data_IF_805381434240
#
_entry.id   IF_805381434240
#
_cell.length_a   1.000
_cell.length_b   1.000
_cell.length_c   1.000
_cell.angle_alpha   90.00
_cell.angle_beta   90.00
_cell.angle_gamma   90.00
#
_symmetry.space_group_name_H-M   'P 1'
#
loop_
_entity.id
_entity.type
_entity.pdbx_description
1 polymer ?
#
# COMPACT_ATOMS: atom_id res chain seq x y z
N UNK A 1 -9.49 -40.48 -49.81
CA UNK A 1 -7.95 -41.14 -49.39
C UNK A 1 -7.88 -40.05 -47.98
N UNK A 2 -8.26 -40.66 -46.60
CA UNK A 2 -7.25 -41.71 -46.23
C UNK A 2 -6.35 -41.65 -45.42
N UNK A 3 -6.29 -41.17 -44.01
CA UNK A 3 -4.28 -40.86 -43.21
C UNK A 3 -4.97 -41.03 -42.14
N UNK A 4 -5.73 -41.14 -41.13
CA UNK A 4 -5.77 -41.57 -39.53
C UNK A 4 -4.03 -40.92 -39.35
N UNK A 5 -3.46 -41.60 -37.65
CA UNK A 5 -2.70 -41.92 -36.99
C UNK A 5 -2.52 -40.53 -35.85
N UNK A 6 -3.23 -40.66 -34.69
CA UNK A 6 -3.27 -41.76 -33.60
C UNK A 6 -1.29 -41.33 -33.08
N UNK A 7 -1.88 -40.86 -31.59
CA UNK A 7 -1.61 -41.43 -30.22
C UNK A 7 0.14 -41.01 -29.68
N UNK A 8 0.01 -40.09 -28.46
CA UNK A 8 1.17 -40.06 -27.97
C UNK A 8 0.80 -39.03 -26.36
N UNK A 9 -0.17 -40.31 -25.40
CA UNK A 9 0.19 -40.13 -24.01
C UNK A 9 1.63 -40.01 -23.59
N UNK A 10 2.07 -39.57 -22.87
CA UNK A 10 2.56 -40.21 -21.76
C UNK A 10 3.25 -39.40 -20.37
N UNK A 11 2.31 -39.44 -19.40
CA UNK A 11 1.98 -38.99 -17.85
C UNK A 11 3.84 -39.51 -17.76
N UNK A 12 3.94 -38.46 -16.66
CA UNK A 12 5.14 -39.12 -15.69
C UNK A 12 4.72 -38.79 -14.33
N UNK A 13 4.51 -38.98 -13.54
CA UNK A 13 4.23 -39.33 -11.95
C UNK A 13 5.72 -39.14 -11.72
N UNK A 14 5.55 -38.84 -9.77
CA UNK A 14 6.34 -39.02 -9.02
C UNK A 14 7.39 -37.39 -8.79
N UNK A 15 7.61 -37.18 -7.54
CA UNK A 15 7.75 -37.87 -6.34
C UNK A 15 7.67 -36.71 -5.37
N UNK A 16 7.05 -37.02 -3.97
CA UNK A 16 6.86 -37.20 -2.83
C UNK A 16 7.99 -36.71 -1.95
N UNK A 17 8.16 -35.85 -1.15
CA UNK A 17 9.41 -36.23 0.19
C UNK A 17 8.98 -34.74 0.96
N UNK A 18 8.28 -34.80 2.02
CA UNK A 18 7.95 -34.95 3.91
C UNK A 18 9.82 -35.05 4.18
N UNK A 19 10.02 -33.94 4.69
CA UNK A 19 10.29 -33.99 6.27
C UNK A 19 10.58 -32.59 7.12
N UNK A 20 9.49 -32.67 8.13
CA UNK A 20 9.54 -32.43 9.35
C UNK A 20 10.63 -33.89 10.15
N UNK A 21 11.23 -33.53 11.43
CA UNK A 21 10.68 -33.31 12.50
C UNK A 21 11.65 -32.40 13.39
N UNK A 22 11.03 -32.02 14.84
CA UNK A 22 11.94 -31.76 16.05
C UNK A 22 12.70 -30.59 16.14
N UNK A 23 12.09 -29.81 17.20
CA UNK A 23 12.08 -29.78 18.79
C UNK A 23 13.56 -29.78 19.33
N UNK A 24 13.39 -28.78 20.17
CA UNK A 24 13.43 -28.83 21.86
C UNK A 24 14.57 -27.67 21.93
N UNK A 25 13.21 -26.81 22.77
CA UNK A 25 13.29 -26.95 24.33
C UNK A 25 14.47 -26.57 25.06
N UNK A 26 15.02 -25.04 25.46
CA UNK A 26 15.20 -24.89 26.82
C UNK A 26 14.98 -23.95 27.50
N UNK A 27 13.94 -24.46 28.72
CA UNK A 27 13.44 -23.69 30.21
C UNK A 27 15.20 -23.82 30.46
N UNK A 28 15.67 -22.64 31.62
CA UNK A 28 16.56 -22.13 32.45
C UNK A 28 15.94 -21.23 33.28
N UNK A 29 15.36 -21.85 34.33
CA UNK A 29 15.76 -21.45 35.72
C UNK A 29 16.56 -21.34 36.23
N UNK A 30 16.47 -20.46 37.12
CA UNK A 30 17.15 -20.42 38.47
C UNK A 30 17.75 -18.90 38.52
N UNK A 31 17.51 -18.86 39.85
CA UNK A 31 17.17 -18.95 41.43
C UNK A 31 17.29 -17.86 42.15
N UNK A 32 16.67 -17.54 43.54
CA UNK A 32 16.62 -16.54 44.13
C UNK A 32 17.62 -17.16 45.11
N UNK A 33 18.16 -15.92 45.61
CA UNK A 33 19.10 -16.09 46.89
C UNK A 33 18.95 -14.91 48.04
N UNK A 34 18.45 -15.07 48.73
CA UNK A 34 18.08 -14.50 50.29
C UNK A 34 18.92 -14.52 51.07
N UNK A 35 19.99 -13.88 51.44
CA UNK A 35 20.11 -13.32 52.62
C UNK A 35 20.09 -12.20 53.10
N UNK A 36 20.60 -11.42 54.03
CA UNK A 36 19.92 -11.45 55.43
C UNK A 36 20.65 -10.97 56.22
N UNK A 37 20.66 -9.96 56.91
CA UNK A 37 21.78 -9.42 58.11
C UNK A 37 22.86 -8.49 58.28
N UNK A 38 22.99 -7.02 58.43
CA UNK A 38 22.71 -6.56 59.97
C UNK A 38 23.21 -5.41 59.80
N UNK A 39 22.73 -4.77 61.14
CA UNK A 39 22.96 -3.45 61.54
C UNK A 39 23.81 -2.53 61.04
N UNK A 40 24.08 -1.24 60.93
CA UNK A 40 24.27 -0.45 62.07
C UNK A 40 23.65 0.99 62.13
N UNK A 41 23.17 1.27 63.18
CA UNK A 41 22.64 2.36 63.73
C UNK A 41 23.40 3.74 63.76
N UNK A 42 23.50 4.85 63.45
CA UNK A 42 24.01 6.27 63.74
C UNK A 42 24.65 6.32 61.97
N UNK A 43 23.74 8.04 61.88
CA UNK A 43 24.47 9.27 61.52
C UNK A 43 23.15 9.62 61.08
N UNK A 44 21.89 9.87 61.60
CA UNK A 44 20.74 10.41 61.57
C UNK A 44 20.85 12.06 61.93
N UNK A 45 21.65 12.82 61.35
CA UNK A 45 21.76 14.31 61.18
C UNK A 45 22.25 15.31 60.18
N UNK A 46 22.62 15.13 59.03
CA UNK A 46 23.51 15.87 58.21
C UNK A 46 22.61 15.33 56.54
N UNK A 47 21.22 14.84 56.35
CA UNK A 47 20.35 14.21 55.29
C UNK A 47 19.58 15.27 54.99
N UNK A 48 18.94 15.97 55.78
CA UNK A 48 18.19 17.31 55.60
C UNK A 48 18.34 18.27 54.81
N UNK A 49 19.70 18.88 54.47
CA UNK A 49 19.60 20.16 53.71
C UNK A 49 19.93 19.55 52.08
N UNK A 50 20.38 18.60 51.63
CA UNK A 50 20.84 18.51 50.04
C UNK A 50 19.71 17.82 49.76
N UNK A 51 18.48 16.84 50.05
CA UNK A 51 17.67 16.67 49.36
C UNK A 51 16.48 17.98 48.82
N UNK A 52 16.17 19.04 49.24
CA UNK A 52 15.67 20.03 48.80
C UNK A 52 16.18 20.74 47.86
N UNK A 53 17.67 20.86 47.28
CA UNK A 53 18.33 21.12 46.02
C UNK A 53 18.19 20.37 44.91
N UNK A 54 18.17 18.94 45.31
CA UNK A 54 18.20 18.26 44.12
C UNK A 54 16.81 18.25 43.51
N UNK A 55 15.85 18.24 44.73
CA UNK A 55 14.29 18.07 43.83
C UNK A 55 13.89 18.79 42.67
N UNK A 56 14.53 20.08 43.44
CA UNK A 56 14.25 21.51 42.76
C UNK A 56 14.71 21.51 40.42
N UNK A 57 16.26 20.78 41.47
CA UNK A 57 16.68 20.43 39.96
C UNK A 57 16.35 19.38 39.09
N UNK A 58 15.58 18.51 39.52
CA UNK A 58 14.80 17.32 38.79
C UNK A 58 13.54 18.11 38.20
N UNK A 59 12.28 18.95 38.65
CA UNK A 59 11.52 19.78 38.48
C UNK A 59 11.60 20.61 37.26
N UNK A 60 12.85 21.38 37.51
CA UNK A 60 13.66 22.55 36.48
C UNK A 60 13.74 21.21 35.03
N UNK A 61 14.41 20.31 35.28
CA UNK A 61 14.53 19.76 34.26
C UNK A 61 13.44 18.83 33.48
N UNK A 62 13.05 18.08 33.89
CA UNK A 62 11.42 17.53 33.80
C UNK A 62 10.92 18.42 32.64
N UNK A 63 10.64 19.69 33.17
CA UNK A 63 9.47 20.95 32.61
C UNK A 63 10.15 21.36 31.16
N UNK A 64 11.16 21.04 31.07
CA UNK A 64 12.54 21.57 29.82
C UNK A 64 12.20 20.10 28.18
N UNK A 65 12.20 18.98 28.89
CA UNK A 65 12.01 17.62 27.97
C UNK A 65 10.60 17.65 27.60
N UNK A 66 9.86 18.10 28.31
CA UNK A 66 8.12 18.09 27.64
C UNK A 66 7.67 18.84 26.77
N UNK A 67 8.70 20.28 26.80
CA UNK A 67 8.16 21.40 25.80
C UNK A 67 9.14 20.29 24.08
N UNK A 68 10.17 19.89 24.59
CA UNK A 68 10.98 19.13 23.01
C UNK A 68 10.08 18.49 22.67
N UNK A 69 9.15 17.36 23.41
CA UNK A 69 8.19 16.70 22.87
C UNK A 69 6.92 16.45 22.36
N UNK A 70 6.59 17.67 22.63
CA UNK A 70 5.63 18.56 22.25
C UNK A 70 5.58 19.25 20.85
N UNK A 71 7.28 19.67 20.76
CA UNK A 71 7.59 20.73 19.58
C UNK A 71 7.25 19.37 18.59
N UNK A 72 8.05 18.21 18.66
CA UNK A 72 8.41 17.09 17.81
C UNK A 72 6.78 16.74 17.46
N UNK A 73 5.72 16.63 18.31
CA UNK A 73 4.86 16.51 17.86
C UNK A 73 4.50 16.91 16.82
N UNK A 74 4.26 18.74 17.44
CA UNK A 74 3.12 19.93 16.29
C UNK A 74 4.34 19.85 14.88
N UNK A 75 5.40 19.63 15.37
CA UNK A 75 5.99 18.90 13.35
C UNK A 75 5.53 18.19 12.69
N UNK A 76 5.17 16.59 13.57
CA UNK A 76 4.63 15.57 12.84
C UNK A 76 3.58 15.68 12.28
N UNK A 77 2.28 16.51 13.13
CA UNK A 77 1.47 16.74 12.87
C UNK A 77 1.32 17.65 11.40
N UNK A 78 1.99 19.30 11.37
CA UNK A 78 2.43 19.74 10.84
C UNK A 78 2.97 19.06 9.33
N UNK A 79 3.82 18.09 9.50
CA UNK A 79 4.00 17.23 8.29
C UNK A 79 3.18 16.22 8.08
N UNK A 80 2.32 15.73 8.36
CA UNK A 80 1.11 14.64 8.15
C UNK A 80 0.11 15.85 7.45
N UNK A 81 -0.40 16.93 7.89
CA UNK A 81 -1.21 17.81 7.13
C UNK A 81 -1.09 18.52 5.56
N UNK A 82 0.38 18.34 5.77
CA UNK A 82 1.34 19.30 4.07
C UNK A 82 1.14 18.27 3.27
N UNK A 83 1.44 16.69 3.88
CA UNK A 83 1.34 15.34 2.87
C UNK A 83 0.16 15.15 2.60
N UNK A 84 -1.05 15.38 3.13
CA UNK A 84 -2.31 15.27 2.72
C UNK A 84 -2.53 16.15 2.00
N UNK A 85 -2.25 17.46 1.68
CA UNK A 85 -2.68 18.58 0.75
C UNK A 85 -1.90 18.05 -0.49
N UNK A 86 -0.61 17.31 -0.62
CA UNK A 86 -0.30 17.71 -1.68
C UNK A 86 -0.58 16.29 -2.52
N UNK A 87 -1.26 15.20 -1.69
CA UNK A 87 -1.94 14.08 -2.07
C UNK A 87 -2.90 14.40 -2.60
N UNK A 88 -3.66 15.69 -2.46
CA UNK A 88 -5.23 15.66 -2.58
C UNK A 88 -5.06 16.91 -4.28
N UNK A 89 -3.95 17.25 -3.99
CA UNK A 89 -3.47 18.33 -4.81
C UNK A 89 -3.50 17.64 -5.86
N UNK A 90 -2.09 16.34 -5.98
CA UNK A 90 -1.74 15.64 -7.02
C UNK A 90 -3.01 15.00 -7.96
N UNK A 91 -3.97 14.39 -6.87
CA UNK A 91 -4.89 13.52 -7.39
C UNK A 91 -5.92 14.45 -8.23
N UNK A 92 -6.30 15.88 -7.67
CA UNK A 92 -6.99 16.74 -8.74
C UNK A 92 -6.13 16.87 -10.02
N UNK A 93 -4.86 17.21 -9.67
CA UNK A 93 -4.29 17.47 -11.13
C UNK A 93 -4.53 16.31 -12.08
N UNK A 94 -4.07 14.95 -11.80
CA UNK A 94 -4.27 13.68 -12.71
C UNK A 94 -5.51 13.20 -12.85
N UNK A 95 -6.71 13.46 -12.05
CA UNK A 95 -7.74 13.36 -13.11
C UNK A 95 -8.49 14.41 -13.84
N UNK A 96 -7.87 15.47 -13.70
CA UNK A 96 -8.22 16.66 -14.79
C UNK A 96 -7.35 16.27 -15.97
N UNK A 97 -6.22 15.72 -15.97
CA UNK A 97 -5.20 15.33 -16.99
C UNK A 97 -6.34 14.23 -17.44
N UNK A 98 -6.47 13.29 -17.12
CA UNK A 98 -7.12 12.00 -17.39
C UNK A 98 -8.93 12.41 -18.24
N UNK A 99 -9.34 13.28 -17.37
CA UNK A 99 -10.72 13.75 -17.97
C UNK A 99 -10.60 14.80 -19.45
N UNK A 100 -9.60 15.23 -19.49
CA UNK A 100 -8.77 15.94 -21.01
C UNK A 100 -8.24 15.19 -21.91
N UNK A 101 -7.83 13.86 -21.63
CA UNK A 101 -7.28 13.39 -22.60
C UNK A 101 -8.92 12.17 -22.88
N UNK A 102 -9.64 11.84 -21.91
CA UNK A 102 -10.87 11.26 -22.38
C UNK A 102 -11.67 12.33 -23.00
N UNK A 103 -11.90 13.52 -23.14
CA UNK A 103 -13.07 13.91 -23.38
C UNK A 103 -12.29 14.84 -24.95
N UNK A 104 -11.29 14.12 -25.39
CA UNK A 104 -10.77 14.65 -26.82
C UNK A 104 -11.90 14.62 -27.89
N UNK A 105 -11.50 15.65 -28.58
CA UNK A 105 -12.62 15.41 -29.93
C UNK A 105 -12.76 14.19 -30.91
N UNK A 106 -11.22 14.01 -30.99
CA UNK A 106 -10.74 13.33 -32.19
C UNK A 106 -10.93 11.69 -31.15
N UNK A 107 -11.93 10.96 -32.06
CA UNK A 107 -12.33 9.74 -32.09
C UNK A 107 -10.87 8.69 -31.72
N UNK A 108 -10.12 8.57 -32.73
CA UNK A 108 -9.13 7.91 -32.73
C UNK A 108 -8.40 7.84 -31.17
N UNK A 109 -7.66 9.17 -30.90
CA UNK A 109 -7.58 9.73 -29.43
C UNK A 109 -7.88 9.48 -28.45
N UNK A 110 -9.08 9.54 -28.39
CA UNK A 110 -10.28 9.25 -27.42
C UNK A 110 -9.87 7.73 -27.22
N UNK A 111 -10.21 6.66 -28.34
CA UNK A 111 -9.87 5.21 -28.34
C UNK A 111 -8.34 4.82 -27.49
N UNK A 112 -7.46 5.46 -27.80
CA UNK A 112 -6.15 5.10 -27.20
C UNK A 112 -6.07 5.78 -26.03
N UNK A 113 -6.80 6.80 -25.15
CA UNK A 113 -6.63 6.87 -24.07
C UNK A 113 -7.62 5.70 -23.07
N UNK A 114 -8.66 5.48 -23.62
CA UNK A 114 -9.45 4.82 -23.18
C UNK A 114 -8.59 3.18 -23.03
N UNK A 115 -7.93 3.07 -23.73
CA UNK A 115 -7.20 1.44 -24.21
C UNK A 115 -5.94 1.85 -23.00
N UNK A 116 -5.28 2.94 -23.06
CA UNK A 116 -4.18 3.04 -22.26
C UNK A 116 -4.93 2.75 -20.75
N UNK A 117 -5.77 3.71 -20.51
CA UNK A 117 -6.44 3.69 -19.24
C UNK A 117 -6.85 2.11 -18.84
N UNK A 118 -7.61 1.18 -19.79
CA UNK A 118 -7.59 -0.24 -19.12
C UNK A 118 -5.92 -0.75 -19.11
N UNK A 119 -5.47 -0.45 -19.71
CA UNK A 119 -3.72 -1.17 -19.47
C UNK A 119 -3.31 -0.87 -18.00
N UNK A 120 -3.59 0.55 -17.38
CA UNK A 120 -3.52 0.53 -15.98
C UNK A 120 -4.50 -0.19 -15.24
N UNK A 121 -5.70 -0.21 -15.58
CA UNK A 121 -6.47 -0.67 -14.51
C UNK A 121 -6.06 -2.89 -14.61
N UNK A 122 -5.24 -3.10 -15.36
CA UNK A 122 -5.18 -4.09 -15.57
C UNK A 122 -3.98 -4.58 -14.87
N UNK A 123 -3.04 -3.60 -14.38
CA UNK A 123 -1.92 -3.63 -13.37
C UNK A 123 -2.62 -3.95 -11.96
N UNK A 124 -3.82 -3.53 -11.77
CA UNK A 124 -4.46 -3.54 -10.27
C UNK A 124 -5.27 -4.96 -10.40
N UNK A 125 -5.65 -5.75 -11.35
CA UNK A 125 -6.97 -6.58 -11.31
C UNK A 125 -6.10 -7.37 -12.72
N UNK A 126 -5.82 -8.40 -12.48
CA UNK A 126 -5.27 -9.38 -13.74
C UNK A 126 -6.52 -10.38 -13.95
N UNK A 127 -7.38 -9.94 -13.70
CA UNK A 127 -8.85 -10.82 -14.19
C UNK A 127 -9.09 -9.95 -15.37
N UNK A 128 -8.89 -8.77 -15.52
CA UNK A 128 -9.19 -7.75 -16.75
C UNK A 128 -8.80 -8.27 -18.29
N UNK A 129 -9.34 -8.58 -18.66
CA UNK A 129 -8.59 -9.17 -20.16
C UNK A 129 -8.54 -7.96 -21.10
N UNK A 130 -7.68 -7.77 -21.81
CA UNK A 130 -7.44 -6.62 -22.81
C UNK A 130 -7.48 -7.23 -24.33
N UNK A 131 -8.96 -7.41 -24.80
CA UNK A 131 -9.11 -7.49 -26.10
C UNK A 131 -8.88 -6.47 -27.19
N UNK A 132 -8.84 -5.64 -26.47
CA UNK A 132 -9.30 -4.13 -27.62
C UNK A 132 -7.22 -3.75 -28.21
N UNK A 133 -6.52 -4.58 -28.17
CA UNK A 133 -5.20 -3.93 -28.63
C UNK A 133 -5.53 -3.74 -30.38
N UNK A 134 -6.20 -4.74 -30.87
CA UNK A 134 -6.30 -4.46 -32.45
C UNK A 134 -6.61 -3.10 -32.89
N UNK A 135 -7.88 -2.80 -32.06
CA UNK A 135 -8.18 -1.78 -32.78
C UNK A 135 -7.70 -0.33 -32.11
N UNK A 136 -6.74 -0.39 -30.66
CA UNK A 136 -6.06 0.23 -30.41
C UNK A 136 -5.38 1.23 -31.32
N UNK A 137 -4.80 0.00 -32.11
CA UNK A 137 -3.23 -0.08 -32.76
C UNK A 137 -4.24 0.82 -34.07
N UNK A 138 -5.71 -0.31 -34.97
CA UNK A 138 -5.90 0.57 -35.89
C UNK A 138 -5.96 2.10 -35.15
N UNK A 139 -6.43 2.38 -34.29
CA UNK A 139 -6.45 4.08 -34.02
C UNK A 139 -5.34 4.34 -33.94
N UNK A 140 -3.94 4.13 -33.92
CA UNK A 140 -3.26 4.51 -33.22
C UNK A 140 -2.06 4.80 -35.00
N UNK A 141 -2.55 4.00 -35.78
CA UNK A 141 -1.67 3.69 -37.14
C UNK A 141 -2.67 3.87 -38.56
N UNK A 142 -3.52 3.67 -38.19
CA UNK A 142 -4.22 3.35 -39.74
C UNK A 142 -5.08 4.74 -39.79
N UNK A 143 -5.06 5.41 -41.04
CA UNK A 143 -5.92 6.37 -41.53
C UNK A 143 -7.49 6.36 -41.28
N UNK A 144 -7.80 4.99 -40.93
CA UNK A 144 -9.42 4.95 -40.45
C UNK A 144 -9.58 5.33 -39.32
N UNK A 145 -11.06 6.30 -39.37
CA UNK A 145 -11.32 6.53 -37.97
C UNK A 145 -12.02 5.43 -37.52
N UNK A 146 -12.45 5.34 -35.75
CA UNK A 146 -12.78 4.27 -35.01
C UNK A 146 -14.12 4.20 -34.93
N UNK A 147 -14.99 3.54 -35.20
CA UNK A 147 -16.64 3.41 -35.09
C UNK A 147 -16.70 4.48 -33.55
N UNK A 148 -18.21 4.54 -33.25
CA UNK A 148 -18.93 5.30 -32.10
C UNK A 148 -18.86 4.13 -31.35
N UNK A 149 -19.55 2.99 -31.96
CA UNK A 149 -19.72 2.11 -31.55
C UNK A 149 -18.82 1.33 -30.50
N UNK A 150 -17.43 1.16 -31.50
CA UNK A 150 -15.86 0.70 -30.87
C UNK A 150 -15.72 1.48 -29.66
N UNK A 151 -16.05 2.59 -29.36
CA UNK A 151 -15.32 3.44 -28.57
C UNK A 151 -16.29 3.57 -27.60
N UNK A 152 -17.76 3.47 -27.66
CA UNK A 152 -18.72 3.01 -26.16
C UNK A 152 -18.90 1.82 -25.64
N UNK A 153 -18.11 0.73 -26.71
CA UNK A 153 -17.67 -0.72 -26.01
C UNK A 153 -16.63 -0.71 -25.35
N UNK A 154 -15.64 0.08 -25.50
CA UNK A 154 -13.93 0.05 -24.74
C UNK A 154 -14.87 1.03 -23.50
N UNK A 155 -15.64 1.99 -23.66
CA UNK A 155 -16.02 2.76 -22.49
C UNK A 155 -16.42 2.18 -21.24
N UNK A 156 -17.68 1.47 -21.86
CA UNK A 156 -18.38 0.13 -21.12
C UNK A 156 -17.45 -0.69 -19.98
N UNK A 157 -16.69 -0.99 -20.97
CA UNK A 157 -16.17 -2.37 -20.49
C UNK A 157 -15.00 -1.58 -19.40
N UNK A 158 -14.28 -0.46 -19.91
CA UNK A 158 -13.44 0.01 -18.38
C UNK A 158 -14.68 0.79 -17.40
N UNK A 159 -15.73 0.87 -17.69
CA UNK A 159 -16.82 1.44 -16.73
C UNK A 159 -16.79 0.40 -15.51
N UNK A 160 -17.27 -0.95 -16.46
CA UNK A 160 -16.97 -2.08 -15.57
C UNK A 160 -16.11 -2.55 -14.81
N UNK A 161 -14.90 -2.88 -15.33
CA UNK A 161 -13.25 -2.99 -14.89
C UNK A 161 -13.19 -2.16 -13.07
N UNK A 162 -13.52 -1.13 -13.61
CA UNK A 162 -13.57 -0.24 -12.18
C UNK A 162 -14.75 -0.59 -11.16
N UNK A 163 -16.02 -0.68 -11.78
CA UNK A 163 -17.00 -1.62 -10.70
C UNK A 163 -16.33 -2.97 -10.31
N UNK A 164 -15.92 -3.74 -11.01
CA UNK A 164 -14.93 -5.03 -10.63
C UNK A 164 -13.92 -4.65 -9.69
N UNK A 165 -13.15 -4.06 -9.25
CA UNK A 165 -12.13 -3.23 -8.82
C UNK A 165 -12.85 -2.66 -7.57
N UNK A 166 -13.73 -1.88 -7.32
CA UNK A 166 -13.81 -1.27 -6.21
C UNK A 166 -14.90 -2.74 -5.61
N UNK A 167 -15.90 -3.63 -5.69
CA UNK A 167 -16.21 -4.77 -5.44
C UNK A 167 -15.35 -5.64 -4.53
N UNK A 168 -14.57 -5.55 -5.46
CA UNK A 168 -13.15 -7.06 -4.94
C UNK A 168 -12.16 -6.40 -4.33
N UNK A 169 -12.47 -4.94 -3.22
CA UNK A 169 -11.08 -4.57 -2.83
C UNK A 169 -11.55 -4.36 -1.52
N UNK A 170 -11.21 -4.22 -0.03
CA UNK A 170 -11.35 -3.59 0.54
C UNK A 170 -11.23 -2.25 0.92
N UNK A 171 -12.26 -1.45 1.72
CA UNK A 171 -11.83 -0.37 1.82
C UNK A 171 -10.34 0.68 1.86
N UNK A 172 -9.83 -0.02 2.84
CA UNK A 172 -8.62 0.28 2.79
C UNK A 172 -7.55 0.49 1.65
N UNK A 173 -7.35 -0.34 0.49
CA UNK A 173 -7.16 -0.63 -0.29
C UNK A 173 -8.10 0.17 -1.49
N UNK A 174 -9.04 0.73 -1.62
CA UNK A 174 -9.65 1.95 -2.40
C UNK A 174 -9.07 2.98 -2.20
N UNK A 175 -8.66 3.40 -1.07
CA UNK A 175 -8.31 4.48 -1.09
C UNK A 175 -6.76 4.77 -0.82
N UNK A 176 -6.01 3.38 -1.42
CA UNK A 176 -4.89 3.86 -1.72
C UNK A 176 -5.24 3.74 -3.04
N UNK A 177 -5.96 3.07 -3.67
CA UNK A 177 -6.05 3.54 -5.11
C UNK A 177 -6.88 4.71 -5.78
N UNK A 178 -7.35 5.44 -4.63
CA UNK A 178 -7.82 6.46 -4.92
C UNK A 178 -7.26 7.94 -4.64
N UNK A 179 -6.45 7.51 -3.91
CA UNK A 179 -5.29 8.82 -3.76
C UNK A 179 -4.10 8.54 -4.07
N UNK A 180 -3.60 7.42 -3.82
CA UNK A 180 -1.83 7.38 -4.14
C UNK A 180 -1.78 7.02 -5.67
N UNK A 181 -2.82 5.84 -6.14
CA UNK A 181 -2.71 5.70 -7.74
C UNK A 181 -3.70 6.02 -8.86
N UNK A 182 -4.71 7.45 -7.91
CA UNK A 182 -5.67 8.00 -8.70
C UNK A 182 -6.20 7.24 -9.66
N UNK A 183 -6.89 6.01 -9.43
CA UNK A 183 -7.35 5.19 -10.47
C UNK A 183 -9.18 5.96 -10.49
N UNK A 184 -9.81 6.20 -9.32
CA UNK A 184 -11.28 6.78 -9.29
C UNK A 184 -10.95 8.14 -8.97
#
# INVERSE_FOLDING_TARGET
>A
QQGSNSSGSQSSQQNSQSSEPNSENKEQKSQCNTQSNSENKQTEKKKKKKTKKDIKKKEVQNQSEDHKVIFIVIIFVLFFVIATIILVLRRKYLLKQREKLLSQENINKKYIAYYDYLNELKQYNSEIENNYRYIALKAAYSNTVILQEELDEIRNYVDECLTLIQENNSSLKLLIYQYIYVLF
#
